data_IF_169845774749
#
_entry.id   IF_169845774749
#
_cell.length_a   1.000
_cell.length_b   1.000
_cell.length_c   1.000
_cell.angle_alpha   90.00
_cell.angle_beta   90.00
_cell.angle_gamma   90.00
#
_symmetry.space_group_name_H-M   'P 1'
#
loop_
_entity.id
_entity.type
_entity.pdbx_description
1 polymer ?
#
# COMPACT_ATOMS: atom_id res chain seq x y z
N UNK A 1 18.56 -9.68 -1.71
CA UNK A 1 17.86 -9.20 -2.20
C UNK A 1 17.20 -8.71 -2.87
N UNK A 2 16.63 -7.25 -2.67
CA UNK A 2 14.84 -7.39 -2.83
C UNK A 2 14.19 -7.62 -4.41
N UNK A 3 14.34 -8.19 -4.85
CA UNK A 3 13.59 -9.16 -6.08
C UNK A 3 12.21 -8.19 -6.27
N UNK A 4 12.42 -6.66 -6.73
CA UNK A 4 11.31 -6.43 -7.77
C UNK A 4 10.98 -6.74 -9.14
N UNK A 5 9.97 -7.64 -9.25
CA UNK A 5 9.41 -8.42 -10.13
C UNK A 5 8.46 -7.36 -11.06
N UNK A 6 9.77 -6.70 -12.10
CA UNK A 6 8.57 -5.87 -12.75
C UNK A 6 8.12 -6.69 -14.13
N UNK A 7 6.92 -7.03 -14.14
CA UNK A 7 6.26 -7.53 -15.22
C UNK A 7 4.91 -6.88 -15.28
N UNK A 8 4.08 -6.50 -16.88
CA UNK A 8 2.94 -6.08 -17.37
C UNK A 8 1.76 -6.58 -16.77
N UNK A 9 1.10 -5.85 -16.01
CA UNK A 9 0.04 -6.69 -15.56
C UNK A 9 -0.73 -7.69 -16.77
N UNK A 10 -1.17 -8.66 -16.84
CA UNK A 10 -2.35 -9.63 -18.17
C UNK A 10 -3.07 -8.29 -18.65
N UNK A 11 -3.54 -8.43 -19.77
CA UNK A 11 -4.44 -7.74 -20.44
C UNK A 11 -5.47 -7.60 -19.64
N UNK A 12 -6.40 -8.60 -19.26
CA UNK A 12 -7.37 -8.46 -18.10
C UNK A 12 -7.47 -7.53 -17.15
N UNK A 13 -6.54 -7.71 -16.67
CA UNK A 13 -6.12 -6.62 -15.53
C UNK A 13 -5.41 -5.30 -15.59
N UNK A 14 -5.19 -4.70 -16.91
CA UNK A 14 -4.92 -3.84 -17.43
C UNK A 14 -5.33 -2.03 -16.71
N UNK A 15 -6.66 -2.43 -16.35
CA UNK A 15 -7.66 -1.33 -16.08
C UNK A 15 -7.17 -1.37 -14.39
N UNK A 16 -6.67 -2.23 -13.61
CA UNK A 16 -6.35 -2.25 -12.52
C UNK A 16 -5.03 -1.39 -11.96
N UNK A 17 -4.14 -1.35 -13.13
CA UNK A 17 -2.68 -0.72 -13.16
C UNK A 17 -2.67 0.37 -12.08
N UNK A 18 -3.64 1.48 -12.03
CA UNK A 18 -3.38 2.34 -11.21
C UNK A 18 -3.67 2.35 -10.02
N UNK A 19 -4.81 1.14 -9.74
CA UNK A 19 -4.44 0.43 -8.29
C UNK A 19 -3.26 -0.36 -7.49
N UNK A 20 -2.38 -1.08 -8.81
CA UNK A 20 -1.94 -1.94 -8.32
C UNK A 20 -0.55 -1.06 -7.99
N UNK A 21 -0.61 0.09 -9.06
CA UNK A 21 1.05 1.59 -8.91
C UNK A 21 0.24 1.96 -7.14
N UNK A 22 -0.05 2.17 -6.74
CA UNK A 22 -0.45 2.53 -4.99
C UNK A 22 -0.24 1.25 -3.81
N UNK A 23 -0.29 -0.04 -4.15
CA UNK A 23 0.22 -1.54 -3.54
C UNK A 23 1.22 -0.92 -2.48
N UNK A 24 2.20 -0.70 -3.20
CA UNK A 24 3.47 -0.80 -2.97
C UNK A 24 3.43 0.70 -0.97
N UNK A 25 2.68 1.27 -1.10
CA UNK A 25 2.17 2.06 -0.43
C UNK A 25 1.96 2.11 0.86
N UNK A 26 0.86 1.09 0.74
CA UNK A 26 0.24 0.19 1.65
C UNK A 26 0.98 0.25 3.11
N UNK A 27 2.13 -0.21 3.56
CA UNK A 27 2.66 -0.80 4.44
C UNK A 27 3.10 0.45 5.45
N UNK A 28 3.18 1.51 4.63
CA UNK A 28 2.81 3.17 5.10
C UNK A 28 1.73 3.57 6.00
N UNK A 29 0.67 3.52 4.99
CA UNK A 29 -0.48 3.18 5.29
C UNK A 29 -0.97 2.75 6.97
N UNK A 30 -0.37 1.11 7.41
CA UNK A 30 -0.31 0.81 8.87
C UNK A 30 0.33 1.46 9.82
N UNK A 31 1.61 2.04 9.22
CA UNK A 31 2.50 2.82 10.37
C UNK A 31 1.25 4.05 10.84
N UNK A 32 1.04 4.75 9.48
CA UNK A 32 0.49 5.99 9.71
C UNK A 32 -0.81 5.68 10.87
N UNK A 33 -1.50 4.68 10.94
CA UNK A 33 -3.00 4.16 11.32
C UNK A 33 -2.89 4.12 12.43
N UNK A 34 -1.69 3.34 12.97
CA UNK A 34 -1.07 3.44 14.49
C UNK A 34 -0.95 4.66 14.88
N UNK A 35 -0.63 5.70 14.22
CA UNK A 35 -1.10 7.00 15.30
C UNK A 35 -2.53 7.58 14.58
N UNK A 36 -3.02 7.34 13.61
CA UNK A 36 -4.55 7.25 14.05
C UNK A 36 -5.12 6.73 15.15
N UNK A 37 -4.89 5.68 15.09
CA UNK A 37 -5.35 4.77 16.49
C UNK A 37 -5.02 5.64 17.94
N UNK A 38 -3.78 5.66 18.12
CA UNK A 38 -3.26 6.28 19.17
C UNK A 38 -3.74 7.59 19.37
N UNK A 39 -3.92 8.56 18.36
CA UNK A 39 -4.48 9.99 18.35
C UNK A 39 -5.49 9.62 19.20
N UNK A 40 -6.80 8.72 18.35
CA UNK A 40 -7.82 8.57 18.24
C UNK A 40 -8.25 8.11 20.50
N UNK A 41 -7.67 7.43 20.71
CA UNK A 41 -7.46 7.24 22.08
C UNK A 41 -7.06 8.07 23.45
N UNK A 42 -5.86 9.25 22.34
CA UNK A 42 -5.06 10.25 23.32
C UNK A 42 -3.92 10.20 23.36
N UNK A 43 -3.35 9.09 22.69
CA UNK A 43 -1.92 8.64 23.09
C UNK A 43 -1.70 8.46 24.85
N UNK A 44 -2.82 7.17 24.97
CA UNK A 44 -2.35 6.62 26.01
C UNK A 44 -2.09 5.27 26.32
#
# INVERSE_FOLDING_TARGET
MITILVSKLPDAYVIFSPVVDVLPAIPFFFLLLAFVWQASVGFR
#
